data_IF_126323426716
#
_entry.id   IF_126323426716
#
_cell.length_a   1.000
_cell.length_b   1.000
_cell.length_c   1.000
_cell.angle_alpha   90.00
_cell.angle_beta   90.00
_cell.angle_gamma   90.00
#
_symmetry.space_group_name_H-M   'P 1'
#
loop_
_entity.id
_entity.type
_entity.pdbx_description
1 polymer ?
#
# COMPACT_ATOMS: atom_id res chain seq x y z
N UNK A 1 26.52 7.41 -105.38
CA UNK A 1 25.69 5.89 -105.07
C UNK A 1 24.97 6.15 -103.51
N UNK A 2 25.75 6.96 -102.74
CA UNK A 2 24.66 6.95 -101.48
C UNK A 2 23.39 7.64 -101.18
N UNK A 3 23.18 8.76 -101.86
CA UNK A 3 22.15 8.90 -101.86
C UNK A 3 20.94 8.63 -102.23
N UNK A 4 20.70 7.39 -103.39
CA UNK A 4 20.01 6.84 -103.67
C UNK A 4 19.77 5.40 -102.72
N UNK A 5 21.15 5.06 -101.17
CA UNK A 5 20.79 4.13 -100.74
C UNK A 5 19.84 4.69 -99.45
N UNK A 6 19.82 5.71 -98.99
CA UNK A 6 18.85 6.40 -98.41
C UNK A 6 17.53 6.66 -99.04
N UNK A 7 16.98 6.77 -100.05
CA UNK A 7 15.42 7.04 -100.61
C UNK A 7 15.03 5.36 -100.53
N UNK A 8 15.62 4.92 -100.30
CA UNK A 8 14.78 3.10 -100.49
C UNK A 8 13.97 3.17 -99.19
N UNK A 9 14.82 3.57 -97.74
CA UNK A 9 14.15 3.23 -96.34
C UNK A 9 13.96 4.32 -95.81
N UNK A 10 13.26 5.42 -96.48
CA UNK A 10 12.65 6.55 -96.17
C UNK A 10 10.87 6.28 -96.36
N UNK A 11 10.07 5.45 -94.83
CA UNK A 11 9.24 5.03 -94.88
C UNK A 11 8.30 6.47 -94.06
N UNK A 12 7.68 7.06 -94.72
CA UNK A 12 6.40 7.93 -94.30
C UNK A 12 5.43 6.84 -93.74
N UNK A 13 5.15 7.59 -92.39
CA UNK A 13 4.16 6.75 -92.08
C UNK A 13 2.77 7.41 -91.14
N UNK A 14 1.98 8.08 -91.63
CA UNK A 14 0.94 8.75 -91.00
C UNK A 14 0.00 7.58 -90.14
N UNK A 15 0.19 8.25 -88.52
CA UNK A 15 -0.37 7.70 -87.51
C UNK A 15 -1.57 8.95 -86.94
N UNK A 16 -2.48 8.24 -86.80
CA UNK A 16 -4.02 9.38 -85.90
C UNK A 16 -3.56 8.56 -84.33
N UNK A 17 -3.06 9.64 -83.63
CA UNK A 17 -3.07 9.48 -82.35
C UNK A 17 -3.68 10.68 -81.70
N UNK A 18 -4.40 10.42 -80.16
CA UNK A 18 -5.55 10.76 -79.32
C UNK A 18 -4.81 12.00 -78.83
N UNK A 19 -5.75 13.36 -78.28
CA UNK A 19 -5.27 14.10 -77.54
C UNK A 19 -5.35 13.27 -76.47
N UNK A 20 -3.75 13.98 -75.92
CA UNK A 20 -3.41 13.18 -75.03
C UNK A 20 -2.62 12.65 -74.78
N UNK A 21 -1.96 11.79 -76.13
CA UNK A 21 -0.80 10.94 -76.33
C UNK A 21 0.30 11.46 -77.12
N UNK A 22 0.12 12.66 -76.72
CA UNK A 22 1.03 14.21 -77.96
C UNK A 22 1.35 15.09 -76.41
N UNK A 23 2.87 14.95 -76.25
CA UNK A 23 3.53 15.72 -74.90
C UNK A 23 4.00 17.19 -75.64
N UNK A 24 3.85 17.31 -76.68
CA UNK A 24 4.05 18.68 -77.83
C UNK A 24 3.49 19.43 -77.28
N UNK A 25 3.55 20.74 -77.01
CA UNK A 25 2.85 21.97 -76.99
C UNK A 25 2.22 22.00 -78.28
N UNK A 26 0.85 22.23 -78.21
CA UNK A 26 0.42 22.20 -80.16
C UNK A 26 0.17 24.14 -79.82
N UNK A 27 0.46 24.40 -81.08
CA UNK A 27 0.41 25.93 -81.84
C UNK A 27 -0.79 26.23 -82.61
N UNK A 28 -1.12 27.36 -82.75
CA UNK A 28 -2.47 27.71 -83.41
C UNK A 28 -2.36 27.89 -84.79
N UNK A 29 -0.71 27.62 -85.54
CA UNK A 29 -0.71 27.55 -87.13
C UNK A 29 0.31 25.97 -87.98
N UNK A 30 1.15 26.08 -87.09
CA UNK A 30 2.20 24.90 -86.91
C UNK A 30 2.52 24.11 -86.06
N UNK A 31 2.08 22.98 -85.23
CA UNK A 31 2.91 22.11 -84.64
C UNK A 31 4.17 22.16 -85.00
N UNK A 32 5.44 22.62 -84.56
CA UNK A 32 6.68 21.51 -84.74
C UNK A 32 7.11 20.27 -83.98
N UNK A 33 7.41 19.19 -85.06
CA UNK A 33 7.80 18.20 -83.82
C UNK A 33 8.97 17.63 -84.54
N UNK A 34 9.78 18.27 -84.68
CA UNK A 34 11.07 17.94 -85.22
C UNK A 34 12.04 17.61 -84.43
N UNK A 35 12.15 17.65 -82.68
CA UNK A 35 12.24 17.22 -81.70
C UNK A 35 11.47 15.77 -81.05
N UNK A 36 10.29 15.68 -81.49
CA UNK A 36 9.89 14.78 -81.45
C UNK A 36 9.84 13.48 -81.54
N UNK A 37 9.56 12.40 -80.27
CA UNK A 37 10.42 11.24 -80.37
C UNK A 37 9.35 10.17 -80.14
N UNK A 38 8.43 8.81 -80.95
CA UNK A 38 7.78 7.86 -81.18
C UNK A 38 8.19 7.06 -79.96
N UNK A 39 7.83 6.89 -78.40
CA UNK A 39 7.64 5.65 -77.56
C UNK A 39 6.92 4.93 -77.74
N UNK A 40 7.25 3.18 -77.55
CA UNK A 40 6.46 2.53 -77.27
C UNK A 40 5.71 2.91 -75.91
N UNK A 41 4.37 2.15 -76.01
CA UNK A 41 4.01 2.27 -74.61
C UNK A 41 3.97 1.40 -73.40
N UNK A 42 4.61 0.30 -74.06
CA UNK A 42 5.40 -0.63 -72.74
C UNK A 42 5.99 -0.13 -71.87
N UNK A 43 6.75 0.49 -72.63
CA UNK A 43 8.39 1.37 -71.73
C UNK A 43 7.80 2.67 -70.77
N UNK A 44 6.32 3.12 -71.67
CA UNK A 44 6.12 4.46 -70.58
C UNK A 44 5.77 3.89 -69.01
N UNK A 45 4.67 3.01 -69.83
CA UNK A 45 3.75 2.22 -68.80
C UNK A 45 5.21 1.13 -67.36
N UNK A 46 5.96 0.30 -67.81
CA UNK A 46 6.63 -0.20 -67.15
C UNK A 46 7.43 0.94 -66.03
N UNK A 47 7.88 2.22 -67.18
CA UNK A 47 8.38 3.47 -65.84
C UNK A 47 7.33 3.95 -64.49
N UNK A 48 6.48 4.43 -65.33
CA UNK A 48 5.15 4.38 -64.36
C UNK A 48 4.61 3.53 -63.19
N UNK A 49 4.61 2.01 -63.65
CA UNK A 49 4.51 1.49 -62.47
C UNK A 49 5.95 0.98 -61.59
N UNK A 50 7.30 1.31 -61.76
CA UNK A 50 8.07 1.78 -61.06
C UNK A 50 8.23 3.26 -60.30
N UNK A 51 7.87 3.94 -60.64
CA UNK A 51 7.36 5.03 -60.38
C UNK A 51 6.34 5.27 -59.05
N UNK A 52 5.74 4.05 -59.15
CA UNK A 52 4.56 3.89 -58.29
C UNK A 52 4.97 3.24 -57.11
N UNK A 53 5.75 2.34 -57.22
CA UNK A 53 6.06 1.75 -56.51
C UNK A 53 7.17 2.36 -55.48
N UNK A 54 8.28 2.98 -55.84
CA UNK A 54 8.82 3.40 -55.44
C UNK A 54 8.18 5.03 -54.85
N UNK A 55 7.77 5.35 -55.11
CA UNK A 55 6.79 6.20 -54.60
C UNK A 55 5.81 5.92 -52.70
N UNK A 56 5.38 4.52 -52.91
CA UNK A 56 4.61 3.39 -52.16
C UNK A 56 6.12 3.26 -50.82
N UNK A 57 7.13 2.77 -51.25
CA UNK A 57 8.13 2.46 -50.44
C UNK A 57 8.77 3.95 -49.73
N UNK A 58 8.72 5.06 -50.86
CA UNK A 58 8.94 6.58 -50.03
C UNK A 58 7.84 6.79 -49.01
N UNK A 59 6.23 6.15 -49.28
CA UNK A 59 5.29 6.91 -48.33
C UNK A 59 5.28 5.84 -47.08
N UNK A 60 6.11 4.67 -47.14
CA UNK A 60 5.77 3.57 -46.19
C UNK A 60 7.35 3.97 -45.40
N UNK A 61 8.48 4.22 -45.86
CA UNK A 61 9.39 4.89 -44.64
C UNK A 61 8.66 5.98 -44.22
N UNK A 62 8.38 6.44 -44.64
CA UNK A 62 7.74 8.25 -43.76
C UNK A 62 6.51 7.96 -42.62
N UNK A 63 5.84 6.78 -43.31
CA UNK A 63 5.10 6.44 -41.93
C UNK A 63 5.52 5.40 -40.89
N UNK A 64 6.56 4.80 -40.97
CA UNK A 64 8.31 4.21 -40.03
C UNK A 64 7.92 5.21 -39.44
N UNK A 65 9.22 5.72 -39.98
CA UNK A 65 9.80 7.79 -39.55
C UNK A 65 8.61 8.06 -38.42
N UNK A 66 7.09 8.36 -39.31
CA UNK A 66 6.60 8.98 -38.29
C UNK A 66 5.79 8.65 -37.00
N UNK A 67 6.01 7.27 -36.81
CA UNK A 67 5.55 6.18 -36.35
C UNK A 67 6.51 5.77 -34.80
N UNK A 68 7.86 6.28 -35.24
CA UNK A 68 9.24 6.09 -34.84
C UNK A 68 9.26 7.18 -33.66
N UNK A 69 8.98 8.37 -34.52
CA UNK A 69 8.96 10.14 -33.60
C UNK A 69 7.97 9.83 -32.63
N UNK A 70 6.47 9.19 -33.02
CA UNK A 70 5.78 9.69 -32.14
C UNK A 70 6.46 8.45 -31.07
N UNK A 71 6.71 7.35 -31.26
CA UNK A 71 7.10 5.89 -29.84
C UNK A 71 8.31 7.10 -28.89
N UNK A 72 8.84 7.67 -29.76
CA UNK A 72 10.41 8.35 -29.10
C UNK A 72 10.12 9.71 -28.24
N UNK A 73 9.18 10.34 -28.53
CA UNK A 73 8.23 11.65 -27.69
C UNK A 73 7.44 10.82 -26.71
N UNK A 74 6.94 10.10 -26.32
CA UNK A 74 6.22 9.50 -25.57
C UNK A 74 7.61 8.87 -24.31
N UNK A 75 8.37 8.17 -25.21
CA UNK A 75 9.64 7.87 -24.00
C UNK A 75 9.86 9.02 -23.25
N UNK A 76 10.33 10.06 -24.13
CA UNK A 76 11.35 11.04 -23.76
C UNK A 76 10.10 11.96 -22.59
N UNK A 77 8.72 11.91 -22.79
CA UNK A 77 7.78 12.43 -21.66
C UNK A 77 7.75 11.26 -20.42
N UNK A 78 8.00 9.83 -20.98
CA UNK A 78 8.00 9.21 -19.61
C UNK A 78 8.88 9.43 -18.85
N UNK A 79 10.33 9.36 -19.37
CA UNK A 79 11.70 9.37 -18.82
C UNK A 79 11.95 11.34 -18.05
N UNK A 80 11.05 11.79 -18.63
CA UNK A 80 11.22 13.65 -17.98
C UNK A 80 10.41 13.38 -16.82
N UNK A 81 9.16 12.79 -17.11
CA UNK A 81 8.06 12.63 -15.69
C UNK A 81 8.90 11.67 -14.76
N UNK A 82 9.81 10.63 -14.92
CA UNK A 82 10.40 9.41 -14.04
C UNK A 82 11.56 10.38 -13.50
N UNK A 83 12.01 11.67 -14.08
CA UNK A 83 13.55 12.14 -13.70
C UNK A 83 12.51 13.09 -12.69
N UNK A 84 11.55 13.89 -12.77
CA UNK A 84 10.76 14.61 -12.12
C UNK A 84 10.45 14.24 -10.55
N UNK A 85 10.04 12.75 -10.83
CA UNK A 85 9.33 12.01 -9.50
C UNK A 85 10.76 11.49 -8.99
N UNK A 86 11.58 11.08 -9.23
CA UNK A 86 12.87 10.93 -8.56
C UNK A 86 13.42 12.27 -7.52
N UNK A 87 13.34 13.43 -8.49
CA UNK A 87 13.84 14.62 -7.56
C UNK A 87 12.84 15.21 -6.75
N UNK A 88 11.59 14.86 -6.79
CA UNK A 88 11.07 15.09 -5.58
C UNK A 88 10.72 14.18 -4.70
N UNK A 89 11.02 13.04 -5.13
CA UNK A 89 11.48 11.75 -4.01
C UNK A 89 12.82 12.01 -2.94
N UNK A 90 13.91 12.35 -3.87
CA UNK A 90 15.22 12.88 -3.06
C UNK A 90 14.87 14.44 -2.03
N UNK A 91 14.31 15.24 -2.65
CA UNK A 91 13.88 16.32 -2.23
C UNK A 91 13.29 16.30 -0.45
N UNK A 92 12.27 15.81 -0.75
CA UNK A 92 11.16 14.80 0.24
C UNK A 92 12.14 14.20 1.33
N UNK A 93 12.89 13.49 0.83
CA UNK A 93 13.82 12.56 1.10
C UNK A 93 14.92 13.36 2.13
N UNK A 94 15.53 14.79 1.88
CA UNK A 94 16.13 15.48 2.70
C UNK A 94 15.54 16.02 3.39
N UNK A 95 14.13 16.48 3.00
CA UNK A 95 13.26 17.53 4.40
C UNK A 95 13.42 16.68 5.57
N UNK A 96 12.61 15.20 5.54
CA UNK A 96 12.81 14.04 6.87
C UNK A 96 13.89 13.86 6.97
N UNK A 97 15.25 14.00 6.28
CA UNK A 97 16.22 14.15 7.27
C UNK A 97 16.83 15.42 8.08
N UNK A 98 16.37 16.52 7.12
CA UNK A 98 16.95 17.62 7.68
C UNK A 98 15.33 18.03 8.97
N UNK A 99 14.49 17.60 8.95
CA UNK A 99 13.87 17.70 9.99
C UNK A 99 14.07 17.33 11.34
N UNK A 100 13.37 18.86 11.84
CA UNK A 100 13.81 18.77 13.45
C UNK A 100 13.00 18.50 14.18
N UNK A 101 13.43 17.01 15.04
CA UNK A 101 11.87 16.56 16.24
C UNK A 101 11.80 17.78 16.87
N UNK A 102 10.74 17.91 17.50
CA UNK A 102 10.46 18.54 18.15
C UNK A 102 9.40 18.16 19.48
N UNK A 103 9.32 18.71 20.36
CA UNK A 103 8.48 18.15 21.64
C UNK A 103 7.07 17.51 21.00
N UNK A 104 6.61 18.81 20.40
CA UNK A 104 5.03 18.58 20.08
C UNK A 104 5.14 17.67 18.54
N UNK A 105 5.98 17.11 18.14
CA UNK A 105 5.85 16.41 16.86
C UNK A 105 5.97 14.78 17.23
N UNK A 106 6.97 14.73 18.47
CA UNK A 106 6.82 13.35 19.57
C UNK A 106 5.85 13.04 19.85
N UNK A 107 5.02 14.03 20.67
CA UNK A 107 3.83 13.59 21.22
C UNK A 107 2.95 13.23 20.21
N UNK A 108 2.71 13.93 19.28
CA UNK A 108 1.85 13.29 17.96
C UNK A 108 2.38 11.91 17.17
N UNK A 109 3.58 11.81 17.29
CA UNK A 109 3.81 10.41 16.93
C UNK A 109 3.62 9.34 17.84
N UNK A 110 3.92 9.87 18.78
CA UNK A 110 3.37 8.79 20.04
C UNK A 110 1.82 8.85 20.18
N UNK A 111 0.70 9.26 19.43
CA UNK A 111 -0.60 8.92 19.11
C UNK A 111 -1.04 10.40 19.91
N UNK A 112 -0.41 11.26 20.56
CA UNK A 112 -1.01 12.61 20.90
C UNK A 112 -1.12 12.16 22.30
N UNK A 113 -2.70 12.71 22.47
CA UNK A 113 -3.26 13.17 24.12
C UNK A 113 -3.72 11.26 24.01
N UNK A 114 -4.38 10.73 22.96
CA UNK A 114 -5.10 8.95 23.09
C UNK A 114 -3.65 8.48 23.57
N UNK A 115 -2.52 8.07 23.19
CA UNK A 115 -1.52 7.21 23.00
C UNK A 115 -1.06 7.47 24.39
N UNK A 116 -0.96 8.99 25.17
CA UNK A 116 -0.50 8.97 26.36
C UNK A 116 -2.01 8.60 27.36
N UNK A 117 -3.11 8.25 27.30
CA UNK A 117 -4.53 8.17 27.69
C UNK A 117 -4.32 6.42 27.67
N UNK A 118 -4.09 5.67 26.44
CA UNK A 118 -3.72 4.25 26.98
C UNK A 118 -2.48 4.01 27.53
N UNK A 119 -1.39 4.09 27.87
CA UNK A 119 -0.32 4.32 28.16
C UNK A 119 -1.02 4.01 29.92
N UNK A 120 -1.36 5.60 30.18
CA UNK A 120 -1.81 5.65 31.71
C UNK A 120 -3.06 4.88 32.01
N UNK A 121 -3.97 4.26 30.99
CA UNK A 121 -4.83 3.07 31.26
C UNK A 121 -4.49 1.86 31.35
N UNK A 122 -3.08 1.54 30.26
CA UNK A 122 -2.82 0.28 30.70
C UNK A 122 -1.84 0.20 32.04
N UNK A 123 -1.16 1.56 32.93
CA UNK A 123 -0.75 1.50 33.83
C UNK A 123 -1.61 1.38 35.15
N UNK A 124 -2.64 2.09 34.92
CA UNK A 124 -3.95 1.90 35.94
C UNK A 124 -4.62 0.65 36.34
N UNK A 125 -4.69 -0.52 35.25
CA UNK A 125 -5.27 -1.75 35.00
C UNK A 125 -3.96 -2.65 35.93
N UNK A 126 -3.02 -2.40 35.08
CA UNK A 126 -1.65 -2.89 36.12
C UNK A 126 -1.70 -3.11 37.97
N UNK A 127 -2.09 -1.61 37.57
CA UNK A 127 -2.11 -1.20 39.64
C UNK A 127 -3.17 -1.88 39.98
N UNK A 128 -4.35 -1.70 39.55
CA UNK A 128 -5.82 -2.49 40.06
C UNK A 128 -5.90 -3.79 39.81
N UNK A 129 -4.99 -4.44 38.97
CA UNK A 129 -4.58 -5.84 39.29
C UNK A 129 -3.70 -6.53 40.52
N UNK A 130 -3.12 -6.21 40.36
CA UNK A 130 -2.14 -5.79 42.11
C UNK A 130 -2.99 -5.18 43.04
N UNK A 131 -3.53 -4.31 43.19
CA UNK A 131 -4.31 -4.22 44.50
C UNK A 131 -5.62 -5.07 44.63
N UNK A 132 -6.17 -5.83 43.80
CA UNK A 132 -7.14 -7.11 44.09
C UNK A 132 -6.16 -8.06 44.49
N UNK A 133 -5.36 -8.37 43.79
CA UNK A 133 -4.24 -9.47 44.16
C UNK A 133 -3.89 -9.48 45.84
N UNK A 134 -3.32 -8.53 46.01
CA UNK A 134 -2.77 -8.00 47.60
C UNK A 134 -4.36 -7.99 48.44
N UNK A 135 -5.34 -7.43 47.76
CA UNK A 135 -6.54 -7.48 48.89
C UNK A 135 -7.48 -8.96 49.06
N UNK A 136 -7.31 -9.67 47.90
CA UNK A 136 -7.84 -11.29 48.11
C UNK A 136 -6.60 -12.22 48.97
N UNK A 137 -5.74 -11.57 49.23
CA UNK A 137 -4.29 -12.40 49.86
C UNK A 137 -4.84 -11.94 51.22
N UNK A 138 -5.16 -10.74 51.48
CA UNK A 138 -5.45 -10.07 52.59
C UNK A 138 -6.85 -10.36 53.54
N UNK A 139 -7.73 -10.53 52.34
CA UNK A 139 -8.83 -10.92 52.67
C UNK A 139 -9.16 -12.77 53.23
N UNK A 140 -7.91 -13.30 52.56
CA UNK A 140 -7.69 -14.94 52.98
C UNK A 140 -7.54 -15.18 54.11
N UNK A 141 -6.00 -14.48 54.44
CA UNK A 141 -5.69 -14.44 56.12
C UNK A 141 -6.85 -13.80 57.03
N UNK A 142 -7.44 -12.71 56.71
CA UNK A 142 -7.97 -12.33 57.65
C UNK A 142 -9.50 -13.54 57.99
N UNK A 143 -9.84 -14.13 57.23
CA UNK A 143 -10.56 -15.13 57.39
C UNK A 143 -10.28 -16.29 58.13
N UNK A 144 -8.70 -17.25 57.68
CA UNK A 144 -8.31 -17.97 58.49
C UNK A 144 -7.83 -17.53 59.90
N UNK A 145 -7.63 -15.99 60.41
CA UNK A 145 -7.68 -15.42 61.83
C UNK A 145 -8.86 -15.23 62.31
N UNK A 146 -9.99 -15.30 61.73
CA UNK A 146 -11.23 -15.32 62.01
C UNK A 146 -11.49 -16.75 62.58
N UNK A 147 -11.25 -17.53 61.53
CA UNK A 147 -12.05 -18.89 62.01
C UNK A 147 -11.19 -19.66 62.81
N UNK A 148 -10.11 -19.48 63.16
CA UNK A 148 -9.34 -19.75 64.43
C UNK A 148 -9.72 -18.92 65.60
N UNK A 149 -9.85 -17.70 65.84
CA UNK A 149 -10.23 -17.20 66.83
C UNK A 149 -11.63 -17.55 66.88
N UNK A 150 -12.60 -17.56 66.24
CA UNK A 150 -14.18 -18.30 66.57
C UNK A 150 -13.91 -19.11 67.22
N UNK A 151 -13.25 -20.49 66.46
CA UNK A 151 -12.69 -21.55 67.29
C UNK A 151 -12.05 -22.07 68.40
N UNK A 152 -11.29 -21.24 68.87
CA UNK A 152 -10.48 -21.03 69.99
C UNK A 152 -12.25 -20.10 71.04
N UNK A 153 -12.26 -19.52 70.86
CA UNK A 153 -13.69 -18.49 71.52
C UNK A 153 -14.59 -19.83 71.91
N UNK A 154 -15.18 -20.52 71.07
CA UNK A 154 -16.09 -21.65 71.24
C UNK A 154 -15.45 -22.92 72.25
N UNK A 155 -14.11 -23.10 72.30
CA UNK A 155 -13.57 -23.78 73.06
C UNK A 155 -13.43 -23.77 74.29
N UNK A 156 -12.97 -22.17 74.85
CA UNK A 156 -13.07 -21.59 75.78
C UNK A 156 -14.08 -21.26 76.33
N UNK A 157 -15.85 -21.31 75.49
CA UNK A 157 -16.85 -21.19 76.45
C UNK A 157 -16.65 -22.17 76.84
N UNK A 158 -16.53 -23.56 76.16
CA UNK A 158 -16.96 -25.32 76.63
C UNK A 158 -16.14 -25.06 77.95
N UNK A 159 -14.84 -25.05 77.65
CA UNK A 159 -13.95 -24.85 79.08
C UNK A 159 -14.64 -24.28 80.28
N UNK A 160 -14.98 -22.83 80.70
CA UNK A 160 -15.42 -22.15 81.22
C UNK A 160 -16.78 -22.75 81.58
N UNK A 161 -17.41 -23.20 81.12
CA UNK A 161 -18.67 -23.72 81.25
C UNK A 161 -18.47 -25.55 81.95
N UNK A 162 -17.56 -25.89 81.62
CA UNK A 162 -17.34 -27.33 82.54
C UNK A 162 -17.05 -26.92 84.03
N UNK A 163 -16.03 -25.77 83.81
CA UNK A 163 -15.34 -25.18 85.03
C UNK A 163 -16.63 -24.93 86.18
N UNK A 164 -17.11 -23.98 85.70
CA UNK A 164 -18.59 -23.49 86.33
C UNK A 164 -19.35 -25.02 86.90
N UNK A 165 -19.54 -25.44 86.17
CA UNK A 165 -20.43 -26.61 86.73
C UNK A 165 -18.94 -27.18 88.04
N UNK A 166 -18.02 -27.44 87.51
CA UNK A 166 -17.21 -28.04 88.52
C UNK A 166 -17.03 -27.27 89.63
N UNK A 167 -17.31 -26.01 89.90
CA UNK A 167 -17.46 -25.05 90.67
C UNK A 167 -18.96 -24.86 91.82
N UNK A 168 -19.72 -25.32 90.77
CA UNK A 168 -20.89 -25.79 91.42
C UNK A 168 -21.11 -26.92 92.38
N UNK A 169 -20.79 -27.77 91.75
CA UNK A 169 -20.05 -28.91 92.40
C UNK A 169 -19.24 -29.51 93.50
N UNK A 170 -18.13 -28.20 94.00
CA UNK A 170 -17.39 -28.53 94.97
C UNK A 170 -18.10 -27.20 95.99
N UNK A 171 -18.47 -26.17 96.02
CA UNK A 171 -19.24 -25.53 96.07
C UNK A 171 -20.60 -26.30 97.17
N UNK A 172 -21.21 -26.91 96.58
CA UNK A 172 -22.48 -27.80 97.32
C UNK A 172 -21.36 -28.89 98.31
N UNK A 173 -20.45 -29.33 97.90
CA UNK A 173 -19.82 -29.93 99.19
C UNK A 173 -19.01 -29.54 99.62
N UNK A 174 -18.84 -28.34 99.78
CA UNK A 174 -17.91 -27.67 100.78
C UNK A 174 -19.26 -27.14 101.98
N UNK A 175 -20.39 -26.90 101.52
CA UNK A 175 -21.72 -26.68 102.02
C UNK A 175 -22.20 -27.91 102.55
N UNK A 176 -22.23 -28.61 102.48
CA UNK A 176 -22.50 -30.17 102.77
C UNK A 176 -21.36 -30.69 103.76
N UNK A 177 -20.02 -30.39 104.01
CA UNK A 177 -18.92 -30.38 104.69
C UNK A 177 -19.09 -29.42 106.09
N UNK A 178 -19.26 -28.10 105.76
CA UNK A 178 -19.68 -27.40 106.73
C UNK A 178 -21.00 -27.17 107.65
N UNK A 179 -22.10 -27.96 107.03
CA UNK A 179 -23.30 -28.53 107.58
C UNK A 179 -23.40 -29.62 108.22
N UNK A 180 -22.42 -30.78 108.05
CA UNK A 180 -21.99 -32.06 108.89
C UNK A 180 -21.05 -31.58 110.15
N UNK A 181 -19.65 -30.16 109.71
CA UNK A 181 -18.81 -30.20 111.31
C UNK A 181 -20.08 -29.52 112.18
N UNK A 182 -21.16 -28.56 111.47
CA UNK A 182 -21.79 -27.44 112.23
C UNK A 182 -22.53 -28.88 112.80
N UNK A 183 -23.17 -29.95 112.37
CA UNK A 183 -23.58 -31.05 113.43
C UNK A 183 -22.86 -32.09 114.09
N UNK A 184 -21.34 -31.65 113.92
CA UNK A 184 -20.55 -32.17 115.07
C UNK A 184 -19.89 -31.70 115.59
N UNK A 185 -20.40 -30.17 116.26
CA UNK A 185 -20.02 -29.56 117.25
C UNK A 185 -20.32 -29.74 118.20
N UNK A 186 -19.93 -30.01 119.71
CA UNK A 186 -20.37 -30.54 120.73
C UNK A 186 -21.17 -29.41 121.56
N UNK A 187 -22.15 -28.90 122.62
CA UNK A 187 -22.54 -28.16 122.80
C UNK A 187 -21.76 -27.09 123.53
#
# INVERSE_FOLDING_TARGET
SQLMQREEFDIEILFKLKQGQVEVPQAAVVTDYSDAVVIDNEVVESRNRRILELGKDKTNTLETIKEFRKKLSLIQWEYKMLQFQTTDLEERTKDVHMLRVTKGLQSLLKGGEEGRNKADADLLERKIEHLNSNSAQKEGAMKKQYSAASHATKLRKQENAMLEKKLHELQQNVIQREHIRRLRAPQ
#
